data_IF_856544188442
#
_entry.id   IF_856544188442
#
_cell.length_a   1.000
_cell.length_b   1.000
_cell.length_c   1.000
_cell.angle_alpha   90.00
_cell.angle_beta   90.00
_cell.angle_gamma   90.00
#
_symmetry.space_group_name_H-M   'P 1'
#
loop_
_entity.id
_entity.type
_entity.pdbx_description
1 polymer ?
#
# COMPACT_ATOMS: atom_id res chain seq x y z
N UNK A 1 1.50 -9.97 -41.47
CA UNK A 1 1.74 -7.95 -40.99
C UNK A 1 2.57 -8.31 -39.54
N UNK A 2 3.86 -8.40 -39.87
CA UNK A 2 4.28 -9.12 -37.77
C UNK A 2 4.37 -7.47 -37.27
N UNK A 3 3.77 -7.16 -36.19
CA UNK A 3 4.15 -6.10 -35.55
C UNK A 3 5.53 -6.69 -34.53
N UNK A 4 6.31 -5.31 -34.82
CA UNK A 4 7.71 -5.46 -34.64
C UNK A 4 7.80 -5.96 -32.78
N UNK A 5 8.31 -6.87 -32.12
CA UNK A 5 8.37 -7.19 -31.01
C UNK A 5 9.15 -5.86 -30.47
N UNK A 6 8.15 -5.65 -29.54
CA UNK A 6 8.42 -4.17 -27.98
C UNK A 6 9.48 -3.83 -28.37
N UNK A 7 10.19 -2.13 -28.46
CA UNK A 7 11.06 -1.43 -28.33
C UNK A 7 11.46 -1.17 -26.54
N UNK A 8 12.47 -1.73 -26.21
CA UNK A 8 12.88 -0.86 -24.80
C UNK A 8 13.15 0.53 -24.85
N UNK A 9 12.50 1.37 -25.76
CA UNK A 9 12.64 2.51 -26.34
C UNK A 9 11.45 3.57 -25.44
N UNK A 10 10.40 2.66 -25.39
CA UNK A 10 8.96 2.80 -24.34
C UNK A 10 9.26 2.83 -22.65
N UNK A 11 10.49 2.81 -22.37
CA UNK A 11 10.84 2.44 -21.29
C UNK A 11 10.68 3.93 -20.48
N UNK A 12 10.36 4.32 -19.10
CA UNK A 12 10.16 5.31 -17.97
C UNK A 12 11.62 5.12 -17.45
N UNK A 13 12.67 5.38 -17.33
CA UNK A 13 13.89 5.39 -17.17
C UNK A 13 14.11 6.33 -16.09
N UNK A 14 13.23 7.17 -15.73
CA UNK A 14 13.19 7.46 -14.24
C UNK A 14 12.52 6.81 -13.64
N UNK A 15 11.68 6.23 -13.93
CA UNK A 15 10.70 5.02 -12.71
C UNK A 15 11.57 4.25 -12.54
N UNK A 16 12.19 3.45 -13.79
CA UNK A 16 13.13 2.71 -12.95
C UNK A 16 14.33 3.05 -12.25
N UNK A 17 14.68 3.87 -12.27
CA UNK A 17 15.73 4.33 -11.55
C UNK A 17 15.58 4.66 -9.91
N UNK A 18 14.23 5.08 -9.98
CA UNK A 18 13.31 5.27 -8.92
C UNK A 18 12.87 4.05 -7.81
N UNK A 19 12.65 2.88 -8.94
CA UNK A 19 12.59 1.53 -8.44
C UNK A 19 14.09 1.12 -8.17
N UNK A 20 14.98 1.26 -8.70
CA UNK A 20 16.32 0.06 -8.37
C UNK A 20 16.86 1.09 -7.47
N UNK A 21 16.42 1.98 -6.90
CA UNK A 21 16.87 2.71 -5.42
C UNK A 21 16.34 2.37 -4.26
N UNK A 22 15.06 2.15 -4.73
CA UNK A 22 13.64 1.45 -3.31
C UNK A 22 13.62 0.13 -3.29
N UNK A 23 14.30 -0.53 -4.27
CA UNK A 23 13.94 -2.15 -4.11
C UNK A 23 15.32 -2.13 -3.08
N UNK A 24 16.46 -1.27 -3.44
CA UNK A 24 17.75 -1.60 -3.16
C UNK A 24 17.43 -1.25 -1.46
N UNK A 25 17.01 -0.75 -1.07
CA UNK A 25 16.93 0.06 -0.23
C UNK A 25 15.66 -1.09 1.13
N UNK A 26 14.84 -1.43 -0.09
CA UNK A 26 13.72 -2.73 0.67
C UNK A 26 14.51 -3.66 0.97
N UNK A 27 15.60 -4.53 0.32
CA UNK A 27 16.44 -5.56 0.52
C UNK A 27 17.46 -5.32 1.54
N UNK A 28 18.21 -4.14 1.64
CA UNK A 28 18.84 -3.94 3.21
C UNK A 28 18.38 -3.99 4.36
N UNK A 29 17.04 -3.29 4.57
CA UNK A 29 15.98 -2.93 5.55
C UNK A 29 15.49 -4.61 5.78
N UNK A 30 15.18 -5.25 4.21
CA UNK A 30 14.34 -6.73 5.34
C UNK A 30 15.57 -7.46 5.68
N UNK A 31 16.86 -7.93 5.84
CA UNK A 31 17.99 -8.44 6.30
C UNK A 31 17.64 -8.28 7.94
N UNK A 32 17.43 -7.15 8.72
CA UNK A 32 16.98 -6.74 9.68
C UNK A 32 15.93 -8.18 10.90
N UNK A 33 15.38 -8.36 10.24
CA UNK A 33 13.92 -9.32 10.55
C UNK A 33 14.20 -10.37 10.07
N UNK A 34 13.87 -11.43 10.67
CA UNK A 34 14.01 -13.14 10.09
C UNK A 34 12.93 -13.27 8.80
N UNK A 35 11.66 -12.56 8.63
CA UNK A 35 10.46 -13.16 8.34
C UNK A 35 10.88 -12.07 6.73
N UNK A 36 11.06 -11.01 6.55
CA UNK A 36 11.74 -9.78 5.75
C UNK A 36 12.75 -10.44 4.91
N UNK A 37 13.85 -11.14 5.96
CA UNK A 37 14.66 -12.01 5.41
C UNK A 37 14.50 -12.65 4.21
N UNK A 38 13.20 -13.79 4.33
CA UNK A 38 12.64 -14.52 4.21
C UNK A 38 12.45 -13.86 1.82
N UNK A 39 11.76 -13.06 2.36
CA UNK A 39 11.55 -12.66 0.85
C UNK A 39 12.56 -11.76 0.33
N UNK A 40 13.48 -11.29 0.97
CA UNK A 40 14.61 -10.50 0.28
C UNK A 40 15.50 -11.95 -0.31
N UNK A 41 15.69 -12.91 0.16
CA UNK A 41 16.44 -14.28 -0.20
C UNK A 41 15.35 -14.82 -1.05
N UNK A 42 14.12 -15.28 -1.19
CA UNK A 42 13.54 -15.49 -2.27
C UNK A 42 13.84 -14.44 -4.01
N UNK A 43 13.38 -13.18 -3.25
CA UNK A 43 13.47 -12.40 -4.43
C UNK A 43 15.34 -12.53 -4.86
N UNK A 44 16.36 -12.61 -4.28
CA UNK A 44 17.38 -12.39 -4.52
C UNK A 44 17.70 -14.13 -5.78
N UNK A 45 17.31 -15.30 -4.87
CA UNK A 45 17.29 -16.15 -5.86
C UNK A 45 16.66 -16.37 -6.85
N UNK A 46 15.29 -15.93 -7.25
CA UNK A 46 14.83 -15.74 -8.63
C UNK A 46 15.20 -15.00 -9.46
N UNK A 47 15.83 -13.77 -9.08
CA UNK A 47 15.82 -13.05 -9.68
C UNK A 47 17.95 -13.28 -10.79
N UNK A 48 18.54 -14.01 -9.48
CA UNK A 48 19.95 -14.79 -10.27
C UNK A 48 19.59 -15.98 -10.98
N UNK A 49 18.55 -16.76 -10.69
CA UNK A 49 18.47 -17.79 -11.79
C UNK A 49 17.91 -17.39 -12.82
N UNK A 50 17.26 -16.14 -12.89
CA UNK A 50 16.96 -15.27 -14.51
C UNK A 50 17.43 -14.81 -15.03
N UNK A 51 18.53 -13.78 -14.48
CA UNK A 51 19.67 -13.32 -15.40
C UNK A 51 21.02 -14.41 -15.94
N UNK A 52 20.71 -15.42 -15.30
CA UNK A 52 21.76 -16.60 -15.34
C UNK A 52 21.00 -17.52 -16.67
N UNK A 53 19.49 -17.35 -16.46
CA UNK A 53 18.95 -18.00 -18.10
C UNK A 53 19.26 -16.96 -19.11
N UNK A 54 19.32 -15.68 -19.22
CA UNK A 54 19.09 -14.64 -19.89
C UNK A 54 20.34 -14.56 -20.62
N UNK A 55 20.93 -14.79 -19.94
CA UNK A 55 22.73 -14.43 -19.81
C UNK A 55 23.23 -16.07 -21.09
N UNK A 56 22.83 -17.13 -20.39
CA UNK A 56 22.88 -18.49 -21.35
C UNK A 56 22.14 -18.65 -22.59
N UNK A 57 20.95 -17.67 -22.79
CA UNK A 57 20.24 -18.40 -24.45
C UNK A 57 19.73 -17.04 -24.92
N UNK A 58 20.39 -16.08 -25.22
CA UNK A 58 19.75 -14.78 -25.60
C UNK A 58 19.46 -14.92 -27.18
N UNK A 59 17.81 -14.92 -27.19
CA UNK A 59 17.14 -15.03 -28.72
C UNK A 59 16.79 -13.17 -28.55
N UNK A 60 17.35 -12.33 -29.78
CA UNK A 60 16.72 -11.20 -30.08
C UNK A 60 15.12 -11.08 -29.78
N UNK A 61 14.41 -10.24 -28.81
CA UNK A 61 13.38 -10.04 -28.97
C UNK A 61 12.72 -9.83 -27.51
N UNK A 62 13.49 -11.08 -26.57
CA UNK A 62 13.15 -11.84 -25.71
C UNK A 62 13.26 -10.46 -24.51
N UNK A 63 13.92 -9.32 -24.31
CA UNK A 63 14.19 -8.53 -23.56
C UNK A 63 12.92 -7.74 -22.75
N UNK A 64 12.05 -7.81 -23.56
CA UNK A 64 10.58 -7.06 -22.87
C UNK A 64 10.24 -8.11 -21.99
N UNK A 65 9.87 -9.65 -22.19
CA UNK A 65 9.68 -10.81 -21.26
C UNK A 65 10.52 -10.20 -20.04
N UNK A 66 11.83 -10.49 -20.57
CA UNK A 66 12.96 -10.48 -19.18
C UNK A 66 12.30 -9.33 -18.30
N UNK A 67 12.28 -8.17 -18.45
CA UNK A 67 12.01 -7.10 -18.06
C UNK A 67 10.63 -6.94 -17.14
N UNK A 68 9.77 -7.94 -17.94
CA UNK A 68 8.72 -8.02 -17.16
C UNK A 68 8.54 -9.57 -16.05
N UNK A 69 9.49 -9.77 -16.20
CA UNK A 69 9.54 -11.16 -15.48
C UNK A 69 10.24 -10.07 -14.17
N UNK A 70 10.92 -9.55 -14.26
CA UNK A 70 11.73 -8.01 -13.38
C UNK A 70 10.64 -7.36 -12.34
N UNK A 71 10.05 -7.02 -12.80
CA UNK A 71 8.61 -6.68 -12.45
C UNK A 71 7.98 -7.20 -11.83
N UNK A 72 7.34 -8.40 -11.95
CA UNK A 72 6.81 -9.49 -11.34
C UNK A 72 7.19 -9.52 -10.34
N UNK A 73 8.88 -9.89 -10.18
CA UNK A 73 9.26 -10.21 -9.26
C UNK A 73 9.18 -8.92 -7.91
N UNK A 74 9.70 -7.85 -8.92
CA UNK A 74 9.58 -6.51 -7.66
C UNK A 74 8.26 -6.22 -7.02
N UNK A 75 7.20 -6.63 -7.94
CA UNK A 75 5.40 -6.34 -7.27
C UNK A 75 5.22 -7.36 -6.63
N UNK A 76 6.22 -8.76 -6.31
CA UNK A 76 6.01 -9.72 -5.61
C UNK A 76 6.89 -9.12 -3.93
N UNK A 77 7.94 -8.96 -4.00
CA UNK A 77 8.90 -8.63 -3.10
C UNK A 77 8.17 -7.96 -2.75
N UNK A 78 7.70 -6.67 -2.99
CA UNK A 78 7.18 -5.39 -2.49
C UNK A 78 5.84 -5.57 -1.74
N UNK A 79 4.58 -6.16 -2.31
CA UNK A 79 3.28 -6.97 -1.85
C UNK A 79 3.58 -7.75 -0.35
N UNK A 80 4.73 -8.54 -0.56
CA UNK A 80 4.64 -9.75 0.33
C UNK A 80 5.37 -8.41 1.84
N UNK A 81 6.13 -7.47 1.46
CA UNK A 81 7.22 -6.53 2.74
C UNK A 81 5.80 -6.00 3.10
N UNK A 82 4.84 -5.12 2.00
CA UNK A 82 3.54 -4.09 2.39
C UNK A 82 2.79 -5.33 3.21
N UNK A 83 2.26 -5.79 2.99
CA UNK A 83 1.51 -7.02 3.66
C UNK A 83 1.71 -7.44 5.26
N UNK A 84 3.63 -8.12 5.39
CA UNK A 84 4.22 -8.01 6.63
C UNK A 84 3.96 -7.30 7.37
N UNK A 85 4.21 -6.10 6.85
CA UNK A 85 4.90 -4.28 8.47
C UNK A 85 3.10 -4.50 8.56
N UNK A 86 2.20 -4.33 7.39
CA UNK A 86 0.85 -4.17 8.02
C UNK A 86 0.35 -5.15 8.92
N UNK A 87 0.47 -6.49 8.66
CA UNK A 87 -0.23 -7.09 9.37
C UNK A 87 0.33 -6.93 10.97
N UNK A 88 1.67 -6.93 10.57
CA UNK A 88 2.59 -7.33 12.36
C UNK A 88 2.19 -5.31 13.23
N UNK A 89 2.26 -4.19 12.31
CA UNK A 89 1.55 -3.43 13.05
C UNK A 89 0.24 -3.45 14.02
N UNK A 90 -1.09 -4.42 13.00
CA UNK A 90 -2.23 -4.30 13.68
C UNK A 90 -1.93 -5.59 15.34
N UNK A 91 -0.50 -5.81 15.35
CA UNK A 91 -0.98 -6.45 16.84
C UNK A 91 -0.38 -5.36 17.77
N UNK A 92 0.17 -4.37 17.24
CA UNK A 92 0.61 -3.27 18.25
C UNK A 92 -0.43 -2.61 18.96
N UNK A 93 -1.76 -2.21 18.24
CA UNK A 93 -2.97 -1.34 18.29
C UNK A 93 -4.06 -1.77 18.90
N UNK A 94 -3.78 -3.18 19.57
CA UNK A 94 -5.07 -4.44 19.92
C UNK A 94 -5.24 -3.55 21.56
N UNK A 95 -6.93 -3.40 21.39
CA UNK A 95 -6.55 -2.74 22.95
C UNK A 95 -6.66 -3.51 24.04
N UNK A 96 -5.49 -3.47 24.70
CA UNK A 96 -5.20 -4.44 25.99
C UNK A 96 -4.01 -4.35 26.54
N UNK A 97 -2.56 -3.80 26.14
CA UNK A 97 -1.38 -4.00 26.56
C UNK A 97 -0.94 -2.21 27.06
N UNK A 98 -1.69 -1.59 27.65
CA UNK A 98 -1.00 -0.43 28.68
C UNK A 98 -0.65 -1.33 29.72
N UNK A 99 0.46 -2.21 30.48
CA UNK A 99 0.75 -1.90 31.30
C UNK A 99 2.24 -1.48 31.93
N UNK A 100 2.45 -1.05 31.55
CA UNK A 100 3.70 -0.30 32.32
C UNK A 100 4.06 -1.20 33.44
N UNK A 101 4.86 -1.72 33.19
CA UNK A 101 5.93 -2.19 34.56
C UNK A 101 7.12 -1.70 34.79
N UNK A 102 7.46 -0.80 35.16
CA UNK A 102 8.74 -0.03 35.46
C UNK A 102 10.30 -1.28 36.05
N UNK A 103 11.21 -1.02 35.55
CA UNK A 103 12.28 -1.86 36.76
C UNK A 103 12.31 -1.24 37.91
N UNK A 104 11.80 -2.52 38.42
CA UNK A 104 12.49 -2.19 40.12
C UNK A 104 13.59 -2.96 40.48
N UNK A 105 14.76 -2.01 40.81
CA UNK A 105 15.65 -2.77 41.10
C UNK A 105 16.17 -3.02 42.60
N UNK A 106 16.14 -4.43 42.89
CA UNK A 106 16.52 -4.60 43.79
C UNK A 106 16.41 -5.50 44.80
N UNK A 107 16.81 -6.92 44.87
CA UNK A 107 16.98 -7.86 46.08
C UNK A 107 17.69 -9.10 45.66
N UNK A 108 18.32 -9.36 46.00
CA UNK A 108 19.42 -10.84 45.99
C UNK A 108 18.58 -11.43 46.88
N UNK A 109 18.66 -13.01 46.67
CA UNK A 109 18.51 -14.09 47.04
C UNK A 109 19.31 -15.42 46.71
N UNK A 110 20.57 -15.99 46.93
CA UNK A 110 20.32 -17.04 46.16
C UNK A 110 20.00 -18.40 46.51
N UNK A 111 19.95 -19.22 45.51
CA UNK A 111 20.04 -20.84 46.15
C UNK A 111 20.19 -21.53 44.74
N UNK A 112 21.50 -22.29 45.00
CA UNK A 112 22.34 -23.36 44.25
C UNK A 112 21.68 -24.34 43.71
N UNK A 113 22.31 -24.45 42.82
CA UNK A 113 21.57 -25.96 41.84
C UNK A 113 22.62 -26.10 40.26
N UNK A 114 23.60 -26.94 40.54
CA UNK A 114 24.65 -27.08 39.45
C UNK A 114 23.59 -28.15 38.68
N UNK A 115 24.14 -28.26 37.03
CA UNK A 115 24.19 -28.95 36.02
C UNK A 115 24.77 -28.36 34.86
N UNK A 116 25.81 -28.51 34.01
CA UNK A 116 26.49 -28.77 32.83
C UNK A 116 25.43 -29.38 31.82
N UNK A 117 25.39 -28.69 30.57
CA UNK A 117 25.07 -29.35 29.01
C UNK A 117 25.74 -28.16 28.62
N UNK A 118 26.35 -28.36 27.50
CA UNK A 118 27.11 -27.09 26.67
C UNK A 118 26.23 -27.33 25.79
N UNK A 119 25.52 -26.61 25.21
CA UNK A 119 25.25 -25.73 24.01
C UNK A 119 26.10 -24.41 23.61
N UNK A 120 26.96 -24.28 23.23
CA UNK A 120 27.33 -22.95 22.62
C UNK A 120 26.51 -22.23 21.48
N UNK A 121 25.19 -21.71 22.30
CA UNK A 121 24.31 -21.08 21.99
C UNK A 121 25.75 -19.78 21.35
N UNK A 122 25.75 -19.45 20.09
CA UNK A 122 26.51 -18.31 19.47
C UNK A 122 25.28 -17.39 19.30
N UNK A 123 25.27 -16.38 21.10
CA UNK A 123 24.29 -15.42 21.11
C UNK A 123 24.62 -14.41 19.87
N UNK A 124 24.03 -14.30 18.85
CA UNK A 124 23.85 -13.38 17.78
C UNK A 124 23.75 -12.04 18.04
N UNK A 125 24.60 -11.40 18.71
CA UNK A 125 24.70 -9.70 19.12
C UNK A 125 23.97 -8.95 18.25
N UNK A 126 22.74 -9.35 18.02
CA UNK A 126 21.99 -8.38 17.00
C UNK A 126 20.75 -8.56 17.73
N UNK A 127 20.27 -7.28 18.47
CA UNK A 127 19.25 -7.43 19.46
C UNK A 127 17.82 -7.73 17.92
N UNK A 128 17.50 -8.84 18.07
CA UNK A 128 16.18 -8.88 17.34
C UNK A 128 15.13 -7.42 17.83
N UNK A 129 14.75 -6.89 16.50
CA UNK A 129 14.13 -5.82 16.94
C UNK A 129 13.13 -6.15 17.36
N UNK A 130 12.74 -5.49 18.54
CA UNK A 130 11.34 -6.35 19.16
C UNK A 130 10.45 -5.69 18.47
N UNK A 131 8.99 -6.58 18.44
CA UNK A 131 7.95 -5.69 18.22
C UNK A 131 7.77 -4.76 18.78
N UNK A 132 7.34 -3.59 18.05
CA UNK A 132 6.60 -2.48 18.49
C UNK A 132 7.93 -1.23 19.12
N UNK A 133 8.95 -1.73 19.09
CA UNK A 133 9.83 -0.58 19.26
C UNK A 133 9.79 0.31 18.23
N UNK A 134 10.14 1.59 18.85
CA UNK A 134 10.20 2.95 17.92
C UNK A 134 11.15 2.68 17.09
N UNK A 135 12.26 1.75 17.24
CA UNK A 135 13.35 1.28 15.85
C UNK A 135 12.69 0.32 14.95
N UNK A 136 11.80 -0.36 15.23
CA UNK A 136 10.88 -1.12 14.15
C UNK A 136 9.61 -0.50 13.48
N UNK A 137 9.09 0.29 14.65
CA UNK A 137 7.91 1.17 13.73
C UNK A 137 8.69 2.07 12.51
N UNK A 138 9.97 2.71 13.22
CA UNK A 138 10.40 3.89 11.73
C UNK A 138 10.63 3.14 10.48
N UNK A 139 11.69 1.30 10.83
CA UNK A 139 11.56 0.51 9.85
C UNK A 139 10.62 0.03 9.33
N UNK A 140 9.99 -0.17 9.82
CA UNK A 140 8.03 -0.68 9.47
C UNK A 140 7.97 0.60 8.42
N UNK A 141 7.64 1.56 8.97
CA UNK A 141 7.22 2.69 8.65
C UNK A 141 7.50 3.07 7.12
N UNK A 142 9.08 3.05 7.17
CA UNK A 142 10.30 3.42 5.46
C UNK A 142 9.58 2.16 4.52
N UNK A 143 9.69 1.05 5.34
CA UNK A 143 9.61 -0.75 4.53
C UNK A 143 8.27 -0.35 3.74
N UNK A 144 7.57 -0.28 4.45
CA UNK A 144 5.58 -0.13 3.91
C UNK A 144 5.62 1.15 2.81
N UNK A 145 6.12 2.25 2.91
CA UNK A 145 6.24 3.59 1.98
C UNK A 145 6.63 2.92 1.12
N UNK A 146 8.27 2.70 0.56
CA UNK A 146 8.96 1.86 -0.20
C UNK A 146 8.55 1.06 -1.05
N UNK A 147 7.52 0.09 -0.68
CA UNK A 147 7.31 -0.97 -0.63
C UNK A 147 5.73 -0.53 -1.88
N UNK A 148 4.89 0.15 -1.47
CA UNK A 148 4.01 0.92 -2.00
C UNK A 148 4.26 1.73 -3.11
N UNK A 149 5.47 2.38 -2.94
CA UNK A 149 6.29 3.57 -3.96
C UNK A 149 6.95 2.24 -5.13
N UNK A 150 7.11 0.87 -5.01
CA UNK A 150 7.44 0.00 -6.14
C UNK A 150 6.47 -0.01 -6.89
N UNK A 151 5.44 -0.66 -6.29
CA UNK A 151 3.88 -0.98 -6.62
C UNK A 151 3.61 -0.19 -7.96
N UNK A 152 3.69 0.90 -7.48
CA UNK A 152 3.43 2.56 -8.16
C UNK A 152 4.18 2.37 -9.80
N UNK A 153 5.21 2.51 -9.09
CA UNK A 153 6.43 3.05 -10.04
C UNK A 153 6.41 1.66 -11.19
N UNK A 154 6.17 0.79 -11.09
CA UNK A 154 6.36 -0.94 -11.38
C UNK A 154 5.41 -0.37 -12.71
N UNK A 155 4.05 -0.06 -12.49
CA UNK A 155 3.08 0.03 -13.07
C UNK A 155 3.29 1.58 -14.25
N UNK A 156 3.80 2.19 -13.71
CA UNK A 156 4.29 3.06 -15.00
C UNK A 156 5.53 3.06 -15.90
N UNK A 157 6.47 1.70 -15.17
CA UNK A 157 7.60 1.41 -15.87
C UNK A 157 7.53 1.41 -17.43
N UNK A 158 6.15 0.74 -17.87
CA UNK A 158 6.44 0.31 -19.37
C UNK A 158 4.82 0.44 -19.90
N UNK A 159 4.56 1.15 -20.76
CA UNK A 159 3.16 1.29 -21.25
C UNK A 159 2.58 -0.30 -21.88
N UNK A 160 3.43 -0.72 -22.38
CA UNK A 160 2.51 -2.13 -23.11
C UNK A 160 2.72 -3.33 -22.20
N UNK A 161 3.97 -3.13 -20.87
CA UNK A 161 3.74 -3.81 -20.22
C UNK A 161 2.36 -3.66 -19.37
N UNK A 162 1.84 -2.21 -19.01
CA UNK A 162 0.69 -2.18 -17.62
C UNK A 162 -0.04 -3.08 -17.63
N UNK A 163 -0.91 -3.60 -18.85
CA UNK A 163 -2.00 -4.70 -18.90
C UNK A 163 -1.81 -5.91 -17.75
N UNK A 164 -0.46 -6.54 -18.55
CA UNK A 164 -0.08 -7.47 -18.29
C UNK A 164 0.14 -7.27 -16.31
N UNK A 165 1.33 -6.07 -15.99
CA UNK A 165 1.12 -5.67 -14.55
C UNK A 165 0.06 -5.47 -13.96
N UNK A 166 -0.76 -4.81 -13.97
CA UNK A 166 -2.16 -4.98 -13.16
C UNK A 166 -2.45 -6.03 -13.53
N UNK A 167 -2.62 -6.92 -14.28
CA UNK A 167 -3.55 -8.49 -14.40
C UNK A 167 -2.72 -9.38 -13.41
N UNK A 168 -1.46 -9.08 -13.10
CA UNK A 168 -0.36 -9.84 -12.07
C UNK A 168 -0.50 -9.36 -10.45
N UNK A 169 -0.76 -7.78 -10.84
CA UNK A 169 -1.25 -7.38 -9.71
C UNK A 169 -2.17 -8.34 -9.09
N UNK A 170 -3.18 -8.21 -9.65
CA UNK A 170 -4.89 -8.52 -9.49
C UNK A 170 -4.95 -10.02 -8.91
N UNK A 171 -3.81 -10.78 -9.90
CA UNK A 171 -3.80 -12.58 -9.25
C UNK A 171 -3.22 -12.92 -8.14
N UNK A 172 -2.28 -11.71 -7.65
CA UNK A 172 -1.38 -11.59 -6.28
C UNK A 172 -2.22 -10.95 -5.62
N UNK A 173 -3.50 -10.98 -5.65
CA UNK A 173 -4.36 -10.36 -4.65
C UNK A 173 -3.80 -8.98 -3.38
N UNK A 174 -3.23 -7.72 -4.80
CA UNK A 174 -2.83 -6.12 -4.48
C UNK A 174 -4.26 -6.08 -3.56
N UNK A 175 -5.49 -5.87 -4.17
CA UNK A 175 -6.33 -5.23 -3.77
C UNK A 175 -6.85 -5.82 -2.14
N UNK A 176 -6.95 -6.91 -2.32
CA UNK A 176 -7.12 -7.07 -0.80
C UNK A 176 -6.49 -6.75 0.49
N UNK A 177 -5.07 -6.39 -0.04
CA UNK A 177 -4.17 -5.81 0.42
C UNK A 177 -4.54 -4.45 0.82
N UNK A 178 -4.41 -3.56 0.09
CA UNK A 178 -4.93 -2.17 -0.31
C UNK A 178 -6.63 -2.32 0.21
N UNK A 179 -7.47 -2.99 0.67
CA UNK A 179 -8.69 -2.51 1.35
C UNK A 179 -8.84 -2.68 2.97
N UNK A 180 -7.15 -3.96 3.40
CA UNK A 180 -6.91 -4.05 4.46
C UNK A 180 -6.02 -2.73 4.86
N UNK A 181 -5.24 -1.90 4.20
CA UNK A 181 -4.59 -1.06 4.50
C UNK A 181 -5.27 0.16 4.70
N UNK A 182 -6.31 0.17 3.56
CA UNK A 182 -7.28 1.93 3.33
C UNK A 182 -8.71 1.67 4.90
N UNK A 183 -8.37 0.26 5.44
CA UNK A 183 -9.16 0.09 6.56
C UNK A 183 -8.83 0.18 8.00
N UNK A 184 -7.59 0.64 8.45
CA UNK A 184 -6.91 0.84 9.24
C UNK A 184 -7.39 2.21 10.23
N UNK A 185 -7.90 2.03 11.25
CA UNK A 185 -7.76 3.47 12.05
C UNK A 185 -6.82 4.56 11.99
N UNK A 186 -7.64 5.75 12.21
CA UNK A 186 -6.29 7.18 11.91
C UNK A 186 -5.76 7.04 12.86
N UNK A 187 -5.49 6.47 13.86
CA UNK A 187 -4.33 6.54 14.95
C UNK A 187 -3.63 5.11 14.76
N UNK A 188 -3.92 4.79 14.29
CA UNK A 188 -3.18 3.49 13.50
C UNK A 188 -2.28 3.76 12.72
N UNK A 189 -2.36 4.50 11.76
CA UNK A 189 -1.96 5.47 10.93
C UNK A 189 -1.23 6.15 11.06
N UNK A 190 -1.46 6.98 11.75
CA UNK A 190 -0.44 8.42 12.42
C UNK A 190 0.19 7.46 13.22
N UNK A 191 0.07 6.59 14.25
CA UNK A 191 1.17 5.37 14.74
C UNK A 191 2.34 4.78 14.16
N UNK A 192 1.83 4.18 13.45
CA UNK A 192 3.22 3.03 12.61
C UNK A 192 2.97 3.43 10.76
N UNK A 193 2.93 4.56 10.65
CA UNK A 193 3.09 4.71 9.27
C UNK A 193 3.57 6.15 9.00
N UNK A 194 4.06 6.28 7.77
CA UNK A 194 5.15 8.15 7.34
C UNK A 194 3.37 8.59 6.40
N UNK A 195 3.45 10.00 6.61
CA UNK A 195 2.35 10.91 6.19
C UNK A 195 2.24 10.32 4.39
N UNK A 196 1.22 10.50 4.05
CA UNK A 196 0.76 10.06 2.83
C UNK A 196 0.72 8.41 2.15
N UNK A 197 0.41 8.08 3.56
CA UNK A 197 -0.16 6.39 3.90
C UNK A 197 -1.32 6.08 2.79
N UNK A 198 -2.20 6.60 2.94
CA UNK A 198 -3.27 6.29 2.31
C UNK A 198 -3.45 6.77 0.87
N UNK A 199 -2.90 7.87 1.24
CA UNK A 199 -2.68 8.86 -0.52
C UNK A 199 -1.85 7.61 -1.59
N UNK A 200 -1.12 7.19 -0.94
CA UNK A 200 0.39 6.21 -1.57
C UNK A 200 -0.80 4.80 -2.45
N UNK A 201 -1.74 4.27 -1.23
CA UNK A 201 -2.69 3.17 -1.66
C UNK A 201 -4.02 3.51 -2.91
N UNK A 202 -4.23 4.95 -2.24
CA UNK A 202 -4.83 5.30 -3.59
C UNK A 202 -4.90 5.63 -4.94
N UNK A 203 -3.66 5.85 -4.97
CA UNK A 203 -2.89 6.43 -6.17
C UNK A 203 -2.62 4.88 -6.56
N UNK A 204 -2.37 4.00 -5.83
CA UNK A 204 -2.05 2.57 -6.33
C UNK A 204 -3.28 2.21 -7.12
N UNK A 205 -4.75 2.01 -6.75
CA UNK A 205 -5.86 1.54 -7.10
C UNK A 205 -6.00 2.85 -8.34
N UNK A 206 -5.95 3.75 -8.60
CA UNK A 206 -5.93 4.73 -9.66
C UNK A 206 -5.12 4.16 -11.02
N UNK A 207 -3.51 3.65 -10.50
CA UNK A 207 -2.95 3.13 -11.60
C UNK A 207 -3.64 1.50 -12.10
N UNK A 208 -3.86 0.75 -10.78
CA UNK A 208 -4.66 -0.04 -11.57
C UNK A 208 -5.81 -0.60 -12.23
N UNK A 209 -6.69 0.81 -11.49
CA UNK A 209 -7.66 0.93 -12.64
C UNK A 209 -7.66 1.37 -14.26
N UNK A 210 -6.56 1.95 -14.44
CA UNK A 210 -6.31 2.81 -15.54
C UNK A 210 -6.47 1.65 -16.95
N UNK A 211 -7.57 1.75 -17.42
CA UNK A 211 -8.31 1.59 -18.23
C UNK A 211 -8.01 -0.23 -18.32
N UNK A 212 -8.34 -0.29 -17.52
CA UNK A 212 -8.42 -1.65 -16.72
C UNK A 212 -10.10 -2.68 -16.32
N UNK A 213 -10.54 -3.29 -16.83
CA UNK A 213 -12.01 -3.35 -16.65
C UNK A 213 -12.09 -4.72 -15.82
N UNK A 214 -11.39 -5.84 -15.74
CA UNK A 214 -11.34 -6.59 -14.88
C UNK A 214 -10.68 -5.88 -13.04
N UNK A 215 -9.80 -5.11 -13.25
CA UNK A 215 -9.73 -4.61 -11.95
C UNK A 215 -10.44 -3.50 -11.52
N UNK A 216 -11.23 -2.97 -12.35
CA UNK A 216 -12.63 -1.86 -12.42
C UNK A 216 -13.39 -2.84 -11.94
N UNK A 217 -13.99 -3.80 -12.30
CA UNK A 217 -15.12 -4.83 -11.80
C UNK A 217 -14.64 -5.08 -10.33
N UNK A 218 -13.38 -5.60 -10.04
CA UNK A 218 -13.28 -6.27 -8.62
C UNK A 218 -12.92 -5.31 -7.63
N UNK A 219 -13.04 -4.05 -8.01
CA UNK A 219 -12.71 -2.98 -7.38
C UNK A 219 -14.46 -3.01 -6.69
N UNK A 220 -15.15 -2.23 -7.75
CA UNK A 220 -16.53 -2.71 -7.55
C UNK A 220 -17.47 -3.42 -7.15
N UNK A 221 -16.67 -4.47 -6.64
CA UNK A 221 -16.96 -6.15 -6.30
C UNK A 221 -17.20 -6.05 -4.68
N UNK A 222 -16.04 -4.89 -4.40
CA UNK A 222 -15.21 -5.26 -3.25
C UNK A 222 -16.15 -4.16 -2.44
N UNK A 223 -17.34 -3.96 -1.43
CA UNK A 223 -17.86 -3.05 -0.93
C UNK A 223 -17.10 -2.07 0.19
N UNK A 224 -15.99 -3.11 0.47
CA UNK A 224 -15.07 -1.66 1.94
C UNK A 224 -13.71 -1.20 0.81
N UNK A 225 -13.40 -1.75 0.23
CA UNK A 225 -12.48 -0.95 -0.94
C UNK A 225 -12.87 0.35 -1.35
N UNK A 226 -14.14 0.25 -2.21
CA UNK A 226 -15.15 1.26 -2.72
C UNK A 226 -15.24 2.06 -1.54
N UNK A 227 -16.11 2.11 -0.87
CA UNK A 227 -16.09 2.70 0.26
C UNK A 227 -14.96 3.80 0.68
N UNK A 228 -14.18 3.06 1.41
CA UNK A 228 -13.00 3.93 1.21
C UNK A 228 -12.09 4.31 0.16
N UNK A 229 -12.53 4.31 -1.21
CA UNK A 229 -11.82 4.97 -2.23
C UNK A 229 -12.94 6.30 -2.47
N UNK A 230 -14.49 6.09 -1.99
CA UNK A 230 -15.54 7.57 -2.09
C UNK A 230 -14.97 8.01 -0.53
N UNK A 231 -14.72 7.71 1.01
CA UNK A 231 -14.71 8.65 1.75
C UNK A 231 -13.10 9.36 1.55
N UNK A 232 -12.32 8.80 0.54
CA UNK A 232 -10.84 9.38 0.41
C UNK A 232 -11.16 10.90 -0.52
N UNK A 233 -12.24 11.14 -0.74
CA UNK A 233 -12.61 12.03 -1.25
C UNK A 233 -12.65 13.49 -0.25
N UNK A 234 -12.49 12.97 0.86
CA UNK A 234 -12.53 14.19 1.91
C UNK A 234 -11.50 14.66 1.72
N UNK A 235 -11.31 16.07 2.81
CA UNK A 235 -9.58 16.31 3.08
C UNK A 235 -8.96 15.98 4.21
N UNK A 236 -8.15 15.17 3.73
CA UNK A 236 -6.92 14.97 4.78
C UNK A 236 -5.21 15.54 5.09
N UNK A 237 -5.26 16.04 5.65
CA UNK A 237 -4.22 16.47 6.48
C UNK A 237 -2.83 15.83 6.03
N UNK A 238 -3.02 14.61 6.49
CA UNK A 238 -2.26 13.95 6.76
C UNK A 238 -1.63 12.99 5.53
N UNK A 239 -2.71 13.19 4.45
CA UNK A 239 -2.75 12.75 3.10
C UNK A 239 -3.05 13.57 2.36
N UNK A 240 -1.91 14.55 1.92
CA UNK A 240 -2.44 15.66 1.06
C UNK A 240 -2.26 15.25 -0.45
N UNK A 241 -3.01 15.43 -1.14
CA UNK A 241 -3.58 15.08 -2.83
C UNK A 241 -4.19 13.70 -2.82
N UNK A 242 -4.82 13.54 -1.50
CA UNK A 242 -5.72 11.81 -1.66
C UNK A 242 -6.80 12.20 -2.11
N UNK A 243 -7.68 13.03 -2.44
CA UNK A 243 -8.86 13.56 -3.17
C UNK A 243 -8.78 13.83 -4.73
N UNK A 244 -7.36 14.16 -5.16
CA UNK A 244 -7.28 13.59 -6.21
C UNK A 244 -7.52 12.58 -7.17
N UNK A 245 -6.32 11.80 -6.08
CA UNK A 245 -6.41 10.18 -6.45
C UNK A 245 -7.82 9.33 -6.71
N UNK A 246 -8.35 9.82 -5.55
CA UNK A 246 -9.93 9.23 -5.54
C UNK A 246 -10.86 9.64 -6.87
N UNK A 247 -10.61 10.77 -7.18
CA UNK A 247 -11.50 11.62 -8.40
C UNK A 247 -10.34 10.46 -9.58
N UNK A 248 -9.41 10.20 -9.89
CA UNK A 248 -9.14 9.83 -10.49
C UNK A 248 -9.64 7.91 -10.72
N UNK A 249 -9.75 7.27 -9.58
CA UNK A 249 -10.24 6.26 -9.74
C UNK A 249 -11.62 6.12 -9.68
N UNK A 250 -12.39 7.09 -9.41
CA UNK A 250 -13.87 6.91 -9.41
C UNK A 250 -14.26 7.26 -11.38
N UNK A 251 -13.23 7.97 -11.96
CA UNK A 251 -12.94 8.61 -13.48
C UNK A 251 -12.65 7.41 -13.94
N UNK A 252 -12.00 6.41 -13.49
CA UNK A 252 -11.27 5.17 -14.37
C UNK A 252 -12.91 4.45 -14.12
N UNK A 253 -13.44 4.07 -13.02
CA UNK A 253 -14.28 2.90 -13.13
C UNK A 253 -15.76 3.80 -13.91
N UNK A 254 -16.23 4.78 -13.94
CA UNK A 254 -17.02 5.22 -15.07
C UNK A 254 -16.93 5.05 -16.25
N UNK A 255 -15.26 5.20 -16.81
CA UNK A 255 -14.53 4.79 -18.05
C UNK A 255 -15.06 3.52 -18.56
N UNK A 256 -14.97 2.46 -17.41
CA UNK A 256 -14.44 1.11 -17.67
C UNK A 256 -15.61 0.37 -17.79
N UNK A 257 -17.11 0.69 -17.61
CA UNK A 257 -18.32 0.44 -18.04
C UNK A 257 -19.60 0.84 -17.31
N UNK A 258 -20.45 0.96 -18.24
CA UNK A 258 -21.84 1.40 -17.92
C UNK A 258 -22.41 0.88 -16.20
N UNK A 259 -22.12 -0.37 -16.26
CA UNK A 259 -22.51 -0.57 -15.01
C UNK A 259 -21.93 -0.07 -13.36
N UNK A 260 -20.79 0.52 -13.41
CA UNK A 260 -19.81 1.16 -12.80
C UNK A 260 -20.81 2.29 -12.95
N UNK A 261 -21.20 3.25 -14.01
CA UNK A 261 -21.85 4.21 -14.11
C UNK A 261 -23.03 4.28 -12.67
N UNK A 262 -23.88 2.85 -13.09
CA UNK A 262 -25.12 2.96 -12.69
C UNK A 262 -24.85 2.92 -11.17
N UNK A 263 -23.80 1.98 -10.95
CA UNK A 263 -24.12 2.03 -9.41
C UNK A 263 -23.84 3.44 -8.96
N UNK A 264 -22.43 3.83 -9.06
CA UNK A 264 -22.14 4.79 -8.69
C UNK A 264 -23.47 6.29 -8.83
N UNK A 265 -23.82 5.96 -9.70
CA UNK A 265 -25.57 6.56 -9.39
C UNK A 265 -26.26 5.98 -8.47
N UNK A 266 -26.58 5.37 -8.19
CA UNK A 266 -27.21 4.55 -7.33
C UNK A 266 -26.78 5.16 -5.79
N UNK A 267 -25.96 5.25 -5.68
CA UNK A 267 -24.83 6.10 -4.38
C UNK A 267 -25.79 6.54 -3.36
N UNK A 268 -26.53 6.81 -2.41
CA UNK A 268 -27.07 7.94 -1.56
C UNK A 268 -26.20 8.41 -0.73
N UNK A 269 -26.17 9.51 -0.45
CA UNK A 269 -25.42 10.30 0.90
C UNK A 269 -25.36 9.28 2.41
N UNK A 270 -24.40 8.96 2.83
CA UNK A 270 -24.72 8.45 3.96
C UNK A 270 -24.58 9.43 5.34
N UNK A 271 -23.70 10.63 5.30
CA UNK A 271 -23.80 11.33 6.48
C UNK A 271 -22.68 12.83 6.04
N UNK A 272 -23.53 13.65 6.41
CA UNK A 272 -22.55 15.04 6.09
C UNK A 272 -21.44 14.81 7.11
N UNK A 273 -20.38 15.54 7.08
CA UNK A 273 -19.36 15.45 8.10
C UNK A 273 -19.49 16.62 8.65
N UNK A 274 -19.35 16.54 10.16
CA UNK A 274 -18.99 17.94 11.10
C UNK A 274 -18.14 18.99 10.49
N UNK A 275 -16.76 18.33 10.31
CA UNK A 275 -15.99 19.31 9.76
C UNK A 275 -16.32 20.20 8.62
N UNK A 276 -17.54 20.23 7.56
CA UNK A 276 -17.90 20.91 6.98
C UNK A 276 -18.79 21.72 7.57
N UNK A 277 -19.71 21.51 8.83
CA UNK A 277 -20.16 22.43 10.02
C UNK A 277 -19.22 23.86 10.04
N UNK A 278 -17.70 23.22 10.44
CA UNK A 278 -17.14 23.88 10.81
C UNK A 278 -16.62 24.94 9.39
N UNK A 279 -16.11 24.40 8.82
CA UNK A 279 -15.30 24.77 7.82
C UNK A 279 -16.43 26.12 7.04
N UNK A 280 -17.99 25.66 6.65
CA UNK A 280 -18.58 26.73 6.11
C UNK A 280 -19.57 27.33 7.34
N UNK A 281 -19.79 27.12 8.13
CA UNK A 281 -20.18 27.43 9.31
C UNK A 281 -21.90 27.50 9.63
N UNK A 282 -22.74 27.72 9.92
CA UNK A 282 -24.43 28.46 9.29
C UNK A 282 -24.37 29.05 8.57
N UNK A 283 -23.58 28.99 7.72
CA UNK A 283 -24.47 29.92 6.56
C UNK A 283 -24.89 28.97 5.08
N UNK A 284 -24.50 27.68 5.35
CA UNK A 284 -25.33 26.97 4.29
C UNK A 284 -25.70 25.89 4.96
N UNK A 285 -27.09 25.46 4.36
CA UNK A 285 -27.69 23.98 5.11
C UNK A 285 -27.12 23.70 4.55
N UNK A 286 -26.65 22.35 4.48
CA UNK A 286 -26.13 20.63 3.94
C UNK A 286 -26.89 20.13 4.25
N UNK A 287 -27.53 19.98 2.72
CA UNK A 287 -28.84 19.06 2.73
C UNK A 287 -28.80 17.97 1.59
N UNK A 288 -28.67 16.48 1.88
CA UNK A 288 -28.70 15.82 0.65
C UNK A 288 -30.35 15.91 -0.10
N UNK A 289 -30.24 16.35 -1.03
CA UNK A 289 -31.34 16.62 -1.42
C UNK A 289 -32.16 15.24 -2.33
N UNK A 290 -33.47 15.02 -2.46
CA UNK A 290 -33.93 13.90 -3.04
C UNK A 290 -33.55 12.91 -3.98
N UNK A 291 -32.18 13.98 -4.92
CA UNK A 291 -31.70 13.11 -5.70
C UNK A 291 -30.34 13.54 -5.53
N UNK A 292 -29.98 12.96 -4.10
CA UNK A 292 -28.21 12.86 -3.90
C UNK A 292 -27.26 13.48 -4.12
N UNK A 293 -27.84 14.94 -4.15
CA UNK A 293 -27.13 15.65 -4.44
C UNK A 293 -27.12 16.37 -3.20
N UNK A 294 -25.40 16.97 -3.13
CA UNK A 294 -25.26 18.26 -1.59
C UNK A 294 -25.86 19.10 -2.58
N UNK A 295 -26.78 19.88 -1.59
CA UNK A 295 -26.92 21.38 -2.32
C UNK A 295 -26.19 21.99 -1.31
N UNK A 296 -26.08 23.27 -1.13
CA UNK A 296 -25.30 24.27 -0.63
C UNK A 296 -26.65 25.52 -0.55
N UNK A 297 -27.55 25.32 -0.26
CA UNK A 297 -28.52 27.05 0.28
C UNK A 297 -27.81 28.08 0.95
N UNK A 298 -27.82 29.17 0.77
CA UNK A 298 -28.01 29.96 1.99
C UNK A 298 -28.52 30.15 2.43
N UNK A 299 -28.66 30.18 4.02
CA UNK A 299 -29.53 30.59 4.67
C UNK A 299 -30.22 31.83 4.59
N UNK A 300 -31.38 31.89 4.16
CA UNK A 300 -32.41 33.29 3.95
C UNK A 300 -31.64 33.54 5.72
N UNK A 301 -31.47 34.55 5.87
CA UNK A 301 -31.59 35.50 6.83
C UNK A 301 -32.87 36.10 6.31
N UNK A 302 -33.91 35.95 7.39
CA UNK A 302 -35.11 36.56 8.26
C UNK A 302 -34.78 38.19 8.59
N UNK A 303 -34.37 38.94 7.93
CA UNK A 303 -34.69 40.20 8.31
C UNK A 303 -36.09 40.53 9.03
N UNK A 304 -35.46 40.51 10.28
CA UNK A 304 -37.36 41.09 11.23
C UNK A 304 -37.67 42.60 10.53
#
# INVERSE_FOLDING_TARGET
MTDHEGSIRDLNTRALGEIDNKVDKLLTLCETDVKLKDFSFAFKLEHAVDVAAFDAGREPGEEVLHLQHVLFRMIKLSLHVARHVLHRTKGFIAPGTTNTEDPVVGGATNAEGDAESGGLQRESSVAELSDGSEAWLDMGATLSHSAVEVLNLTLLSHRRLLRRLQTYCLGSQVLEYITDALTISRDHEITCFLEGFRREHVRLVANLTYENKEVCSAVLGDTRLLTAILGATRIDLENPGMGEWATFVIRNLCYCSNEAREILRGLTPISIVEEADELFGKAVDPHATPEGRSAMEPLQTHTE
#
